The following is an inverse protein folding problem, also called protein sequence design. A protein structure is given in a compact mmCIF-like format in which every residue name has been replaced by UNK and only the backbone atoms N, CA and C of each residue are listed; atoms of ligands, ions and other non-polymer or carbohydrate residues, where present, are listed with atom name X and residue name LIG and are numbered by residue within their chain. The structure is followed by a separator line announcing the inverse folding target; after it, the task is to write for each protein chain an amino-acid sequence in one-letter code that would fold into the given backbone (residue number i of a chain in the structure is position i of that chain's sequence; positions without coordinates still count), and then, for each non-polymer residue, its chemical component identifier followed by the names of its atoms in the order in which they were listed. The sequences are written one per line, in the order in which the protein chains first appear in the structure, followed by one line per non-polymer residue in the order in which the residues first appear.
data_IF_364360067049
#
_entry.id   IF_364360067049
#
_cell.length_a   1.000
_cell.length_b   1.000
_cell.length_c   1.000
_cell.angle_alpha   90.00
_cell.angle_beta   90.00
_cell.angle_gamma   90.00
#
_symmetry.space_group_name_H-M   'P 1'
#
loop_
_entity.id
_entity.type
_entity.pdbx_description
1 polymer ?
#
# COMPACT_ATOMS: atom_id res chain seq x y z
N UNK A 1 22.41 6.69 -18.72
CA UNK A 1 23.18 7.44 -19.60
C UNK A 1 24.67 7.69 -19.24
N UNK A 2 25.43 7.66 -20.20
CA UNK A 2 26.70 7.54 -19.82
C UNK A 2 27.35 9.10 -19.73
N UNK A 3 26.79 9.84 -18.96
CA UNK A 3 27.79 11.10 -19.17
C UNK A 3 27.51 11.49 -17.51
N UNK A 4 27.78 11.03 -16.21
CA UNK A 4 28.46 10.80 -15.15
C UNK A 4 29.47 10.16 -14.92
N UNK A 5 30.63 9.80 -15.89
CA UNK A 5 31.55 9.34 -15.78
C UNK A 5 32.82 10.70 -15.87
N UNK A 6 32.41 12.22 -16.16
CA UNK A 6 33.33 12.70 -16.77
C UNK A 6 34.31 13.82 -15.77
N UNK A 7 33.72 13.72 -14.48
CA UNK A 7 34.34 15.10 -13.41
C UNK A 7 34.11 14.63 -12.38
N UNK A 8 34.48 13.62 -11.84
CA UNK A 8 35.03 13.53 -10.31
C UNK A 8 35.89 12.18 -10.01
N UNK A 9 36.98 12.54 -9.78
CA UNK A 9 38.11 11.35 -9.67
C UNK A 9 37.42 10.97 -8.14
N UNK A 10 36.88 9.89 -8.15
CA UNK A 10 36.03 9.26 -7.02
C UNK A 10 37.76 8.75 -6.02
N UNK A 11 38.31 9.86 -5.29
CA UNK A 11 39.16 9.12 -4.16
C UNK A 11 40.52 8.07 -4.80
N UNK A 12 41.15 8.41 -6.15
CA UNK A 12 42.17 7.81 -6.28
C UNK A 12 42.22 6.28 -7.01
N UNK A 13 40.82 5.76 -7.32
CA UNK A 13 40.57 4.97 -7.85
C UNK A 13 39.56 4.79 -9.25
N UNK A 14 39.67 3.97 -10.03
CA UNK A 14 38.89 3.85 -11.16
C UNK A 14 37.27 3.25 -11.22
N UNK A 15 36.91 2.63 -9.52
CA UNK A 15 35.64 2.46 -9.55
C UNK A 15 35.05 3.41 -8.57
N UNK A 16 33.99 4.14 -9.02
CA UNK A 16 32.72 4.75 -8.00
C UNK A 16 31.91 4.09 -6.94
N UNK A 17 32.10 2.78 -6.36
CA UNK A 17 31.56 2.02 -5.31
C UNK A 17 31.18 3.06 -4.58
N UNK A 18 31.46 4.45 -3.73
CA UNK A 18 30.71 5.10 -2.35
C UNK A 18 29.79 6.04 -3.13
N UNK A 19 29.98 6.24 -4.21
CA UNK A 19 28.62 7.37 -4.84
C UNK A 19 27.50 6.70 -4.96
N UNK A 20 27.31 5.02 -5.65
CA UNK A 20 26.38 4.67 -5.97
C UNK A 20 25.41 3.96 -4.59
N UNK A 21 26.73 3.81 -3.43
CA UNK A 21 25.48 3.66 -1.84
C UNK A 21 25.49 4.88 -1.25
N UNK A 22 26.37 6.33 -1.19
CA UNK A 22 26.52 7.45 -0.40
C UNK A 22 24.95 8.05 -1.45
N UNK A 23 24.79 8.32 -2.64
CA UNK A 23 23.94 8.88 -2.80
C UNK A 23 22.50 8.96 -2.66
N UNK A 24 21.91 7.12 -2.40
CA UNK A 24 20.94 7.11 -1.99
C UNK A 24 20.80 7.29 -0.35
N UNK A 25 21.90 7.18 0.13
CA UNK A 25 22.13 7.02 2.03
C UNK A 25 21.78 9.08 2.16
N UNK A 26 22.74 9.50 1.40
CA UNK A 26 22.47 11.04 1.68
C UNK A 26 21.08 11.62 1.36
N UNK A 27 20.26 10.99 0.42
CA UNK A 27 18.67 11.33 0.36
C UNK A 27 17.99 10.77 1.33
N UNK A 28 18.16 9.57 1.80
CA UNK A 28 17.48 9.29 2.90
C UNK A 28 17.80 9.96 4.19
N UNK A 29 18.79 10.28 4.34
CA UNK A 29 18.89 11.35 5.85
C UNK A 29 18.06 12.20 5.41
N UNK A 30 18.07 13.09 4.41
CA UNK A 30 17.69 14.38 4.22
C UNK A 30 16.21 14.14 4.02
N UNK A 31 15.87 13.05 3.64
CA UNK A 31 13.96 12.78 3.51
C UNK A 31 13.83 12.57 4.96
N UNK A 32 14.35 11.78 6.07
CA UNK A 32 14.18 11.89 7.40
C UNK A 32 14.17 12.91 8.13
N UNK A 33 15.49 13.64 7.97
CA UNK A 33 15.30 15.31 8.20
C UNK A 33 13.57 16.19 8.18
N UNK A 34 13.83 16.19 6.99
CA UNK A 34 12.36 16.73 6.39
C UNK A 34 11.40 16.35 7.07
N UNK A 35 11.13 15.00 7.42
CA UNK A 35 10.15 14.36 7.93
C UNK A 35 9.95 14.57 9.08
N UNK A 36 11.00 14.31 10.09
CA UNK A 36 11.17 14.70 11.47
C UNK A 36 10.59 16.65 11.70
N UNK A 37 11.14 17.63 10.54
CA UNK A 37 10.55 18.74 10.87
C UNK A 37 9.38 18.69 10.88
N UNK A 38 8.76 18.19 9.50
CA UNK A 38 6.83 18.12 9.38
C UNK A 38 6.29 17.63 10.34
N UNK A 39 7.11 16.48 11.69
CA UNK A 39 6.21 16.21 12.33
C UNK A 39 5.60 16.61 13.37
N UNK A 40 6.01 18.18 13.46
CA UNK A 40 4.65 18.83 14.49
C UNK A 40 3.48 19.13 13.92
N UNK A 41 3.44 18.66 12.51
CA UNK A 41 1.91 19.27 12.02
C UNK A 41 1.42 17.87 11.79
N UNK A 42 1.57 16.80 12.67
CA UNK A 42 0.81 15.26 12.39
C UNK A 42 0.18 15.29 13.43
N UNK A 43 -1.53 15.19 13.47
CA UNK A 43 -2.61 15.26 14.17
C UNK A 43 -2.56 13.07 14.31
N UNK A 44 -1.94 13.02 15.32
CA UNK A 44 -2.17 11.71 15.98
C UNK A 44 -3.40 11.62 16.09
N UNK A 45 -3.90 10.58 15.09
CA UNK A 45 -5.44 10.00 15.12
C UNK A 45 -4.73 8.96 16.24
N UNK A 46 -6.12 8.61 17.26
CA UNK A 46 -5.52 7.71 17.87
C UNK A 46 -5.73 5.68 16.99
N UNK A 47 -5.29 5.26 17.55
CA UNK A 47 -5.32 4.15 16.61
C UNK A 47 -6.83 3.13 16.98
N UNK A 48 -7.10 3.93 16.04
CA UNK A 48 -8.43 2.67 15.92
C UNK A 48 -7.98 1.45 15.57
N UNK A 49 -7.64 0.22 16.58
CA UNK A 49 -7.30 -0.73 17.08
C UNK A 49 -7.38 -1.21 15.26
N UNK A 50 -6.70 -2.12 15.15
CA UNK A 50 -6.41 -3.29 13.83
C UNK A 50 -7.49 -2.99 12.59
N UNK A 51 -7.62 -1.93 11.60
CA UNK A 51 -8.32 -1.60 10.68
C UNK A 51 -8.72 -2.78 9.70
N UNK A 52 -7.68 -3.53 9.76
CA UNK A 52 -7.37 -4.43 8.38
C UNK A 52 -8.93 -5.54 9.55
N UNK A 53 -8.41 -5.85 10.53
CA UNK A 53 -8.58 -6.92 11.61
C UNK A 53 -10.84 -6.76 11.61
N UNK A 54 -10.81 -4.86 11.73
CA UNK A 54 -12.60 -4.80 11.49
C UNK A 54 -13.05 -4.55 10.50
N UNK A 55 -12.43 -4.59 9.57
CA UNK A 55 -12.21 -4.81 8.24
C UNK A 55 -13.02 -6.73 7.32
N UNK A 56 -12.00 -7.15 7.89
CA UNK A 56 -11.80 -8.73 8.24
C UNK A 56 -13.32 -9.20 8.50
N UNK A 57 -13.53 -8.92 9.81
CA UNK A 57 -14.98 -9.12 10.70
C UNK A 57 -16.03 -8.42 10.24
N UNK A 58 -16.09 -7.37 9.44
CA UNK A 58 -16.91 -6.95 8.97
C UNK A 58 -17.26 -7.61 7.43
N UNK A 59 -16.45 -7.77 6.72
CA UNK A 59 -16.86 -8.71 5.20
C UNK A 59 -17.33 -10.09 5.98
N UNK A 60 -16.83 -10.82 6.55
CA UNK A 60 -16.90 -12.17 7.38
C UNK A 60 -18.29 -11.86 8.07
N UNK A 61 -19.27 -10.77 8.52
CA UNK A 61 -19.96 -10.75 9.43
C UNK A 61 -21.02 -10.46 7.65
N UNK A 62 -20.97 -9.38 7.34
CA UNK A 62 -22.06 -9.27 5.64
C UNK A 62 -21.89 -10.77 4.99
N UNK A 63 -21.06 -11.76 4.93
CA UNK A 63 -21.15 -12.92 3.74
C UNK A 63 -22.01 -13.55 5.06
N UNK A 64 -21.66 -14.00 5.98
CA UNK A 64 -22.66 -14.94 7.08
C UNK A 64 -24.14 -14.18 7.17
N UNK A 65 -24.40 -13.01 7.25
CA UNK A 65 -25.54 -12.59 7.49
C UNK A 65 -26.65 -12.36 6.08
N UNK A 66 -25.58 -12.14 4.63
CA UNK A 66 -25.79 -12.31 3.63
C UNK A 66 -26.57 -13.83 3.33
N UNK A 67 -25.67 -15.02 3.67
CA UNK A 67 -26.37 -16.41 3.79
C UNK A 67 -27.81 -16.78 4.59
N UNK A 68 -27.57 -16.18 5.45
CA UNK A 68 -28.59 -16.21 6.35
C UNK A 68 -29.99 -15.62 6.22
N UNK A 69 -29.98 -14.16 5.85
CA UNK A 69 -30.56 -13.58 4.98
C UNK A 69 -31.25 -13.22 3.67
N UNK A 70 -30.62 -14.50 2.84
CA UNK A 70 -30.81 -14.45 1.36
C UNK A 70 -32.40 -14.82 1.06
N UNK A 71 -32.80 -15.35 2.02
CA UNK A 71 -34.66 -15.29 1.94
C UNK A 71 -35.59 -14.26 1.90
N UNK A 72 -34.83 -13.31 2.64
CA UNK A 72 -35.98 -12.61 3.17
C UNK A 72 -35.64 -10.81 2.85
N UNK A 73 -34.66 -10.12 2.09
CA UNK A 73 -34.53 -9.08 1.30
C UNK A 73 -33.02 -9.06 0.51
N UNK A 74 -33.54 -8.35 -0.62
CA UNK A 74 -32.38 -8.40 -1.91
C UNK A 74 -31.92 -6.94 -1.92
N UNK A 75 -31.05 -7.27 -1.47
CA UNK A 75 -30.03 -6.25 -1.22
C UNK A 75 -29.29 -5.46 -2.34
N UNK A 76 -29.16 -4.80 -3.86
CA UNK A 76 -27.89 -4.19 -4.22
C UNK A 76 -26.21 -5.12 -4.54
N UNK A 77 -25.93 -4.58 -3.04
CA UNK A 77 -24.46 -4.98 -3.02
C UNK A 77 -24.75 -5.87 -2.07
N UNK A 78 -23.86 -7.53 -2.16
CA UNK A 78 -23.46 -8.33 -0.81
C UNK A 78 -22.66 -7.49 0.24
N UNK A 79 -22.22 -6.39 0.43
CA UNK A 79 -21.26 -5.59 1.14
C UNK A 79 -22.42 -5.01 2.14
N UNK A 80 -23.47 -4.57 1.91
CA UNK A 80 -24.87 -3.76 2.60
C UNK A 80 -25.71 -4.60 3.55
N UNK A 81 -24.87 -5.94 3.93
CA UNK A 81 -26.03 -6.35 4.73
C UNK A 81 -24.93 -6.29 6.37
N UNK A 82 -23.41 -5.23 5.90
CA UNK A 82 -23.10 -4.92 7.10
C UNK A 82 -23.30 -3.94 8.01
N UNK A 83 -24.27 -2.93 7.19
CA UNK A 83 -24.42 -1.53 7.87
C UNK A 83 -25.20 -1.72 8.90
N UNK A 84 -25.72 -2.95 9.73
CA UNK A 84 -26.18 -3.60 11.05
C UNK A 84 -25.31 -3.23 11.92
N UNK A 85 -24.06 -3.17 11.97
CA UNK A 85 -23.17 -3.41 12.74
C UNK A 85 -22.05 -2.21 12.72
N UNK A 86 -21.60 -2.09 11.29
CA UNK A 86 -20.70 -1.69 11.29
C UNK A 86 -20.95 0.17 10.42
N UNK A 87 -19.98 1.16 10.40
CA UNK A 87 -20.57 2.12 10.15
C UNK A 87 -20.39 2.29 8.40
N UNK A 88 -20.95 2.92 7.47
CA UNK A 88 -21.29 3.04 6.43
C UNK A 88 -19.68 3.76 5.61
N UNK A 89 -18.94 4.38 6.27
CA UNK A 89 -17.96 4.61 5.94
C UNK A 89 -16.77 3.61 5.96
N UNK A 90 -16.71 2.43 6.66
CA UNK A 90 -16.05 1.29 6.47
C UNK A 90 -16.70 0.64 5.64
N UNK A 91 -17.92 0.38 5.03
CA UNK A 91 -18.24 -0.46 3.64
C UNK A 91 -18.07 -0.11 2.64
N UNK A 92 -17.82 1.49 2.79
CA UNK A 92 -17.71 2.21 1.34
C UNK A 92 -15.96 2.21 0.93
N UNK A 93 -15.23 2.52 2.67
CA UNK A 93 -13.98 2.47 2.15
C UNK A 93 -13.39 0.41 1.85
N UNK A 94 -13.96 -0.38 2.54
CA UNK A 94 -13.83 -1.98 2.31
C UNK A 94 -14.45 -2.17 0.61
N UNK A 95 -15.25 -1.35 -0.13
CA UNK A 95 -15.95 -1.62 -1.52
C UNK A 95 -14.67 -0.89 -2.35
N UNK A 96 -14.01 -0.14 -1.90
CA UNK A 96 -12.88 0.59 -3.07
C UNK A 96 -11.66 -0.16 -2.70
N UNK A 97 -11.29 -0.31 -1.40
CA UNK A 97 -10.22 -1.70 -1.10
C UNK A 97 -10.45 -2.94 -2.12
N UNK A 98 -11.62 -3.37 -2.31
CA UNK A 98 -11.70 -4.59 -3.54
C UNK A 98 -11.45 -4.06 -4.60
N UNK A 99 -11.86 -3.14 -5.04
CA UNK A 99 -11.66 -2.69 -6.29
C UNK A 99 -10.03 -2.29 -6.63
N UNK A 100 -9.53 -1.51 -5.78
CA UNK A 100 -8.05 -1.57 -5.81
C UNK A 100 -7.41 -2.99 -6.13
N UNK A 101 -8.14 -3.51 -5.18
CA UNK A 101 -7.10 -4.98 -4.98
C UNK A 101 -7.37 -5.71 -6.59
N UNK A 102 -8.39 -5.94 -6.97
CA UNK A 102 -8.57 -6.31 -8.80
C UNK A 102 -8.00 -5.41 -9.32
N UNK A 103 -7.80 -4.38 -9.36
CA UNK A 103 -6.68 -3.03 -10.29
C UNK A 103 -5.72 -3.65 -9.93
N UNK A 104 -4.64 -4.00 -8.86
CA UNK A 104 -3.75 -3.84 -8.92
C UNK A 104 -3.37 -5.81 -9.10
N UNK A 105 -3.91 -6.51 -9.23
CA UNK A 105 -3.76 -8.16 -9.60
C UNK A 105 -3.45 -8.24 -10.89
N UNK A 106 -3.73 -7.51 -12.44
CA UNK A 106 -2.98 -7.36 -13.46
C UNK A 106 -1.95 -6.83 -13.23
N UNK A 107 -0.99 -5.98 -12.39
CA UNK A 107 0.13 -5.40 -12.35
C UNK A 107 0.67 -6.42 -11.82
N UNK A 108 0.32 -7.06 -10.67
CA UNK A 108 1.27 -7.84 -9.88
C UNK A 108 1.62 -9.37 -10.76
N UNK A 109 1.19 -9.91 -11.07
CA UNK A 109 0.95 -10.61 -12.26
C UNK A 109 1.78 -10.24 -13.41
N UNK A 110 1.72 -8.99 -13.91
CA UNK A 110 2.96 -8.86 -15.09
C UNK A 110 4.30 -8.68 -14.55
N UNK A 111 4.07 -7.96 -13.19
CA UNK A 111 5.57 -7.94 -12.25
C UNK A 111 6.02 -9.30 -12.17
N UNK A 112 5.26 -10.58 -11.73
CA UNK A 112 5.61 -11.52 -11.41
C UNK A 112 6.38 -12.30 -12.54
N UNK A 113 5.49 -12.33 -13.87
CA UNK A 113 6.31 -12.65 -15.21
C UNK A 113 7.65 -12.20 -15.74
N UNK A 114 7.36 -10.85 -15.40
CA UNK A 114 8.81 -10.29 -16.13
C UNK A 114 10.07 -10.58 -15.41
N UNK A 115 9.96 -10.63 -14.04
CA UNK A 115 10.72 -11.55 -12.80
C UNK A 115 11.49 -12.68 -13.38
N UNK A 116 10.54 -14.11 -14.04
CA UNK A 116 11.07 -14.37 -14.61
C UNK A 116 12.16 -15.16 -15.74
N UNK A 117 11.52 -13.77 -16.38
CA UNK A 117 12.20 -13.45 -18.29
C UNK A 117 13.74 -12.92 -17.90
N UNK A 118 13.63 -12.02 -16.22
CA UNK A 118 15.25 -11.56 -16.30
C UNK A 118 16.06 -12.35 -15.78
N UNK A 119 15.81 -14.08 -15.75
CA UNK A 119 16.44 -14.65 -15.02
C UNK A 119 17.20 -16.20 -16.20
N UNK A 120 16.77 -15.75 -16.88
CA UNK A 120 16.93 -16.37 -18.40
C UNK A 120 18.17 -15.79 -19.09
#
# INVERSE_FOLDING_TARGET
TPMLRADVSCLGDDKCYPLAFGVPAVLMCLSVVIFVCGSGGYRMKKPEGNIVMEVIKCTGHAIMKKVQTQKICKREHWLDYADDIYPRKLINDTKIFMRLMLLFAPTIVFWALSYKVQTQ
#
